data_IF_984679855180
#
_entry.id   IF_984679855180
#
_cell.length_a   1.000
_cell.length_b   1.000
_cell.length_c   1.000
_cell.angle_alpha   90.00
_cell.angle_beta   90.00
_cell.angle_gamma   90.00
#
_symmetry.space_group_name_H-M   'P 1'
#
loop_
_entity.id
_entity.type
_entity.pdbx_description
1 polymer ?
#
# COMPACT_ATOMS: atom_id res chain seq x y z
N UNK A 1 19.40 -5.19 12.09
CA UNK A 1 19.50 -3.49 11.15
C UNK A 1 19.05 -3.13 12.56
N UNK A 2 20.17 -1.94 13.00
CA UNK A 2 19.88 -1.14 14.02
C UNK A 2 19.66 0.14 13.09
N UNK A 3 19.06 1.49 13.38
CA UNK A 3 19.08 2.60 13.02
C UNK A 3 19.69 3.64 14.02
N UNK A 4 20.22 4.32 13.40
CA UNK A 4 20.97 5.48 15.18
C UNK A 4 20.58 6.77 14.62
N UNK A 5 20.57 7.80 15.77
CA UNK A 5 20.70 9.26 15.73
C UNK A 5 18.85 9.19 15.60
N UNK A 6 17.69 8.45 16.08
CA UNK A 6 16.78 8.53 16.35
C UNK A 6 15.67 9.53 17.22
N UNK A 7 15.35 10.48 16.47
CA UNK A 7 14.66 11.49 17.67
C UNK A 7 14.31 11.07 19.02
N UNK A 8 14.19 11.35 20.01
CA UNK A 8 13.19 10.80 21.17
C UNK A 8 11.79 11.06 20.47
N UNK A 9 11.49 12.18 19.81
CA UNK A 9 10.11 12.43 19.76
C UNK A 9 9.55 11.09 18.47
N UNK A 10 10.25 10.63 17.45
CA UNK A 10 10.37 9.60 16.36
C UNK A 10 10.33 8.52 17.70
N UNK A 11 11.29 7.93 18.01
CA UNK A 11 11.38 7.09 19.49
C UNK A 11 9.56 7.03 19.94
N UNK A 12 9.06 8.08 20.57
CA UNK A 12 7.81 8.07 21.31
C UNK A 12 6.80 7.27 20.60
N UNK A 13 6.64 8.37 19.36
CA UNK A 13 5.46 7.87 18.71
C UNK A 13 5.62 6.74 18.17
N UNK A 14 6.69 5.76 17.25
CA UNK A 14 6.94 4.47 17.19
C UNK A 14 6.36 3.73 18.25
N UNK A 15 7.01 4.00 19.42
CA UNK A 15 6.39 3.11 20.43
C UNK A 15 4.83 3.05 20.77
N UNK A 16 4.56 4.46 20.45
CA UNK A 16 3.27 3.99 21.06
C UNK A 16 2.21 3.74 19.87
N UNK A 17 2.58 3.92 18.43
CA UNK A 17 1.33 3.36 17.14
C UNK A 17 2.40 1.39 17.35
N UNK A 18 3.37 1.57 18.28
CA UNK A 18 3.16 -0.33 18.54
C UNK A 18 2.47 -0.94 19.07
N UNK A 19 2.24 -0.03 20.30
CA UNK A 19 1.58 -0.38 21.45
C UNK A 19 -0.12 -0.31 21.07
N UNK A 20 -0.72 1.06 20.51
CA UNK A 20 -1.68 0.53 19.54
C UNK A 20 -2.21 -0.37 18.85
N UNK A 21 -0.99 -1.13 18.22
CA UNK A 21 -1.44 -2.46 17.30
C UNK A 21 -1.28 -3.72 18.18
N UNK A 22 -1.26 -3.19 19.41
CA UNK A 22 -1.24 -4.11 20.77
C UNK A 22 0.75 -5.41 19.93
N UNK A 23 1.50 -4.58 19.75
CA UNK A 23 2.81 -5.12 18.88
C UNK A 23 4.13 -4.69 19.64
N UNK A 24 5.29 -5.87 19.83
CA UNK A 24 6.29 -5.09 20.13
C UNK A 24 6.86 -4.03 18.97
N UNK A 25 7.61 -3.08 19.62
CA UNK A 25 8.27 -2.07 18.42
C UNK A 25 9.09 -2.94 17.31
N UNK A 26 9.48 -3.63 17.76
CA UNK A 26 10.52 -4.25 17.02
C UNK A 26 9.70 -5.12 15.92
N UNK A 27 8.50 -5.82 16.26
CA UNK A 27 7.38 -6.50 15.57
C UNK A 27 6.84 -5.88 14.50
N UNK A 28 6.26 -4.17 15.00
CA UNK A 28 5.59 -3.48 14.29
C UNK A 28 6.69 -3.00 12.96
N UNK A 29 8.24 -2.36 13.42
CA UNK A 29 9.23 -1.73 12.75
C UNK A 29 9.46 -3.22 11.31
N UNK A 30 9.38 -4.28 11.90
CA UNK A 30 9.48 -5.13 10.51
C UNK A 30 8.52 -5.07 9.32
N UNK A 31 7.47 -4.80 9.99
CA UNK A 31 6.16 -5.28 9.03
C UNK A 31 6.39 -3.14 8.56
N UNK A 32 6.61 -2.68 9.21
CA UNK A 32 6.54 -1.42 8.00
C UNK A 32 7.83 -1.29 7.02
N UNK A 33 9.01 -1.85 7.67
CA UNK A 33 9.63 -2.38 6.33
C UNK A 33 9.79 -3.14 5.19
N UNK A 34 8.51 -4.01 5.67
CA UNK A 34 8.23 -4.98 4.56
C UNK A 34 7.44 -4.02 3.50
N UNK A 35 6.82 -3.50 4.24
CA UNK A 35 5.00 -2.53 3.73
C UNK A 35 6.03 -1.53 2.50
N UNK A 36 7.15 -1.07 2.98
CA UNK A 36 7.98 -0.09 2.87
C UNK A 36 8.82 -1.00 1.41
N UNK A 37 9.28 -2.00 1.45
CA UNK A 37 10.33 -2.40 0.84
C UNK A 37 9.52 -3.31 -0.51
N UNK A 38 8.09 -3.75 -0.15
CA UNK A 38 7.03 -4.69 -1.17
C UNK A 38 6.42 -3.45 -1.82
N UNK A 39 6.27 -1.97 -1.20
CA UNK A 39 5.44 -1.34 -2.41
C UNK A 39 6.38 -0.62 -3.05
N UNK A 40 5.66 -0.58 -4.48
CA UNK A 40 6.75 -0.13 -5.82
C UNK A 40 6.44 1.57 -5.54
N UNK A 41 7.38 2.01 -5.83
CA UNK A 41 7.76 3.43 -6.26
C UNK A 41 6.86 3.56 -6.85
N UNK A 42 6.21 5.39 -6.62
CA UNK A 42 5.50 5.75 -8.04
C UNK A 42 6.08 5.82 -9.95
N UNK A 43 7.75 5.74 -9.83
CA UNK A 43 8.06 5.43 -11.06
C UNK A 43 7.91 3.90 -11.68
N UNK A 44 8.05 3.25 -10.65
CA UNK A 44 7.72 1.57 -11.00
C UNK A 44 6.25 1.54 -11.11
N UNK A 45 5.46 2.29 -10.69
CA UNK A 45 3.93 1.95 -10.78
C UNK A 45 3.62 2.58 -12.10
N UNK A 46 4.02 3.21 -12.38
CA UNK A 46 3.60 4.30 -13.82
C UNK A 46 4.39 3.31 -15.14
N UNK A 47 5.79 2.73 -14.44
CA UNK A 47 5.64 1.72 -15.39
C UNK A 47 4.99 0.23 -15.73
N UNK A 48 4.90 0.13 -14.63
CA UNK A 48 3.95 -1.27 -14.78
C UNK A 48 2.37 -0.59 -15.45
N UNK A 49 2.20 0.30 -14.87
CA UNK A 49 0.85 0.88 -15.90
C UNK A 49 0.65 0.81 -17.49
N UNK A 50 1.82 1.32 -17.64
CA UNK A 50 2.43 1.50 -18.75
C UNK A 50 2.59 0.75 -20.10
N UNK A 51 3.07 -0.29 -19.59
CA UNK A 51 3.16 -1.55 -19.82
C UNK A 51 2.70 -2.61 -19.70
N UNK A 52 1.40 -2.34 -19.57
CA UNK A 52 -0.04 -2.99 -19.39
C UNK A 52 -0.60 -2.68 -21.03
N UNK A 53 -0.21 -1.43 -21.49
CA UNK A 53 -0.93 -0.87 -23.09
C UNK A 53 -2.39 -0.76 -22.65
N UNK A 54 -3.05 0.05 -23.51
CA UNK A 54 -4.36 0.56 -23.45
C UNK A 54 -5.00 -0.68 -23.67
N UNK A 55 -6.08 -1.02 -22.92
CA UNK A 55 -7.21 -2.27 -22.89
C UNK A 55 -8.45 -1.46 -23.95
N UNK A 56 -8.66 -2.12 -25.12
CA UNK A 56 -9.88 -2.10 -25.51
C UNK A 56 -11.36 -2.62 -24.52
N UNK A 57 -12.14 -1.69 -24.09
CA UNK A 57 -13.09 -2.31 -23.37
C UNK A 57 -14.25 -1.59 -23.91
N UNK A 58 -15.64 -2.90 -23.96
CA UNK A 58 -16.51 -2.69 -24.23
C UNK A 58 -17.56 -1.08 -23.91
N UNK A 59 -17.79 -0.89 -24.47
CA UNK A 59 -19.04 0.41 -24.12
C UNK A 59 -19.50 0.41 -22.58
N UNK A 60 -19.35 0.85 -21.37
CA UNK A 60 -20.00 0.85 -20.59
C UNK A 60 -21.21 0.52 -20.12
N UNK A 61 -21.75 1.67 -21.08
CA UNK A 61 -22.89 1.30 -21.46
C UNK A 61 -24.02 0.04 -21.54
N UNK A 62 -23.27 -1.00 -22.36
CA UNK A 62 -23.65 -2.29 -23.02
C UNK A 62 -23.12 -3.16 -21.54
N UNK A 63 -21.86 -3.10 -20.76
CA UNK A 63 -21.95 -3.66 -19.51
C UNK A 63 -22.84 -3.69 -18.73
N UNK A 64 -23.15 -2.88 -18.55
CA UNK A 64 -24.25 -2.62 -17.37
C UNK A 64 -25.60 -2.73 -17.68
N UNK A 65 -26.06 -2.78 -19.04
CA UNK A 65 -27.37 -3.22 -19.37
C UNK A 65 -27.27 -4.74 -19.43
N UNK A 66 -26.31 -5.37 -19.25
CA UNK A 66 -26.21 -6.87 -19.12
C UNK A 66 -26.14 -7.38 -17.60
N UNK A 67 -26.00 -6.19 -17.04
CA UNK A 67 -25.42 -6.87 -15.28
C UNK A 67 -27.42 -6.30 -14.72
N UNK A 68 -27.92 -5.95 -15.24
CA UNK A 68 -29.47 -5.78 -14.88
C UNK A 68 -30.14 -6.50 -14.95
N UNK A 69 -30.45 -7.11 -14.22
CA UNK A 69 -31.33 -8.34 -14.47
C UNK A 69 -32.85 -7.61 -15.10
N UNK A 70 -33.95 -8.21 -15.87
CA UNK A 70 -35.02 -8.46 -16.29
C UNK A 70 -35.53 -7.75 -15.37
N UNK A 71 -36.60 -7.10 -15.38
CA UNK A 71 -37.41 -6.26 -14.16
C UNK A 71 -38.65 -7.56 -14.45
#
# INVERSE_FOLDING_TARGET
MQVRNVSDETSRALKAKAALEGRSLSDYLLRELDRLATRPSRAELLERIASRGVATLEPAAQVLAEQRPGR
#
